data_IF_088839899713
#
_entry.id   IF_088839899713
#
_cell.length_a   1.000
_cell.length_b   1.000
_cell.length_c   1.000
_cell.angle_alpha   90.00
_cell.angle_beta   90.00
_cell.angle_gamma   90.00
#
_symmetry.space_group_name_H-M   'P 1'
#
loop_
_entity.id
_entity.type
_entity.pdbx_description
1 polymer ?
#
# COMPACT_ATOMS: atom_id res chain seq x y z
N UNK A 1 9.67 -32.71 -1.08
CA UNK A 1 8.50 -31.83 -1.78
C UNK A 1 8.02 -31.06 -0.26
N UNK A 2 8.35 -29.47 -0.31
CA UNK A 2 8.18 -27.93 0.21
C UNK A 2 7.05 -27.33 -0.17
N UNK A 3 5.76 -28.01 -0.08
CA UNK A 3 4.40 -27.36 -0.13
C UNK A 3 4.59 -25.78 0.63
N UNK A 4 4.63 -25.24 -0.47
CA UNK A 4 4.82 -23.52 -0.24
C UNK A 4 2.50 -22.94 0.23
N UNK A 5 2.64 -23.31 1.50
CA UNK A 5 1.39 -23.18 2.53
C UNK A 5 1.16 -21.43 2.75
N UNK A 6 1.65 -20.82 2.38
CA UNK A 6 1.69 -19.31 2.88
C UNK A 6 0.21 -18.62 2.71
N UNK A 7 -0.66 -18.72 2.22
CA UNK A 7 -2.00 -18.14 1.83
C UNK A 7 -2.76 -18.85 3.36
N UNK A 8 -2.72 -20.59 3.78
CA UNK A 8 -3.00 -20.96 4.85
C UNK A 8 -2.73 -20.31 5.69
N UNK A 9 -1.09 -20.35 6.07
CA UNK A 9 -0.40 -19.45 7.11
C UNK A 9 -1.24 -18.14 7.64
N UNK A 10 -1.25 -17.03 6.48
CA UNK A 10 -1.66 -15.87 6.39
C UNK A 10 -2.94 -15.97 7.18
N UNK A 11 -4.04 -16.30 6.26
CA UNK A 11 -5.29 -16.03 6.79
C UNK A 11 -5.62 -17.14 8.34
N UNK A 12 -4.48 -18.04 7.93
CA UNK A 12 -4.83 -19.00 10.00
C UNK A 12 -4.23 -17.74 11.01
N UNK A 13 -3.13 -17.00 10.40
CA UNK A 13 -2.89 -15.87 11.75
C UNK A 13 -3.70 -14.79 11.83
N UNK A 14 -4.51 -14.03 10.48
CA UNK A 14 -5.48 -13.18 10.56
C UNK A 14 -6.89 -13.59 11.81
N UNK A 15 -7.24 -15.18 11.62
CA UNK A 15 -8.53 -15.22 12.76
C UNK A 15 -7.62 -15.66 13.72
N UNK A 16 -6.13 -16.05 13.86
CA UNK A 16 -6.43 -16.21 15.38
C UNK A 16 -6.06 -14.97 16.43
N UNK A 17 -5.39 -13.89 15.43
CA UNK A 17 -4.61 -12.87 15.98
C UNK A 17 -5.36 -11.38 15.67
N UNK A 18 -6.53 -11.32 15.03
CA UNK A 18 -7.00 -10.52 14.77
C UNK A 18 -8.62 -10.33 15.47
N UNK A 19 -9.51 -9.24 16.07
CA UNK A 19 -10.67 -9.10 16.36
C UNK A 19 -11.61 -9.59 14.88
N UNK A 20 -12.58 -10.37 15.39
CA UNK A 20 -13.22 -10.70 14.51
C UNK A 20 -14.08 -9.73 13.77
N UNK A 21 -14.53 -8.37 13.72
CA UNK A 21 -14.99 -7.65 12.97
C UNK A 21 -14.15 -7.05 12.56
N UNK A 22 -12.58 -7.07 12.84
CA UNK A 22 -11.31 -6.54 11.99
C UNK A 22 -11.37 -6.10 10.41
N UNK A 23 -12.15 -5.54 9.61
CA UNK A 23 -11.75 -5.45 8.30
C UNK A 23 -11.04 -5.17 7.13
N UNK A 24 -10.58 -6.00 6.52
CA UNK A 24 -9.50 -6.69 5.74
C UNK A 24 -9.76 -5.82 4.47
N UNK A 25 -8.49 -5.00 4.06
CA UNK A 25 -8.34 -4.57 2.92
C UNK A 25 -7.95 -5.56 1.53
N UNK A 26 -8.33 -6.39 1.02
CA UNK A 26 -7.01 -6.90 -0.30
C UNK A 26 -7.76 -6.40 -1.56
N UNK A 27 -7.10 -7.08 -3.01
CA UNK A 27 -7.76 -7.58 -3.95
C UNK A 27 -8.65 -7.99 -3.90
N UNK A 28 -9.98 -8.00 -4.83
CA UNK A 28 -11.55 -8.57 -4.39
C UNK A 28 -11.11 -10.01 -5.20
N UNK A 29 -9.91 -10.54 -5.90
CA UNK A 29 -9.80 -11.80 -6.20
C UNK A 29 -9.61 -12.89 -4.75
N UNK A 30 -9.12 -12.10 -3.47
CA UNK A 30 -9.26 -12.80 -2.60
C UNK A 30 -9.75 -13.04 -2.03
N UNK A 31 -11.27 -12.23 -1.83
CA UNK A 31 -12.24 -11.64 -0.83
C UNK A 31 -12.84 -13.37 -0.26
N UNK A 32 -13.62 -14.08 -1.50
CA UNK A 32 -14.26 -14.91 -0.76
C UNK A 32 -13.31 -16.46 0.28
N UNK A 33 -11.83 -16.30 0.35
CA UNK A 33 -10.81 -16.91 0.37
C UNK A 33 -10.92 -16.51 2.35
N UNK A 34 -10.49 -15.14 2.28
CA UNK A 34 -10.27 -14.35 3.40
C UNK A 34 -11.55 -14.43 4.01
N UNK A 35 -12.89 -14.19 3.69
CA UNK A 35 -14.31 -14.60 4.48
C UNK A 35 -14.35 -15.87 4.40
N UNK A 36 -14.00 -16.97 4.28
CA UNK A 36 -14.30 -18.14 4.22
C UNK A 36 -12.77 -19.12 5.13
N UNK A 37 -11.88 -18.64 4.98
CA UNK A 37 -10.71 -19.36 6.23
C UNK A 37 -10.29 -18.29 6.73
N UNK A 38 -10.13 -17.32 7.48
CA UNK A 38 -9.34 -16.21 8.17
C UNK A 38 -10.56 -15.84 8.69
N UNK A 39 -12.09 -16.06 8.54
CA UNK A 39 -13.21 -15.63 8.92
C UNK A 39 -13.18 -14.15 9.49
N UNK A 40 -13.27 -13.24 8.40
CA UNK A 40 -13.18 -11.93 8.99
C UNK A 40 -13.57 -10.89 7.56
N UNK A 41 -14.75 -9.80 7.77
CA UNK A 41 -14.83 -9.22 7.40
C UNK A 41 -13.92 -8.96 5.95
N UNK A 42 -14.41 -8.25 4.86
CA UNK A 42 -13.60 -8.03 3.66
C UNK A 42 -14.11 -6.00 2.93
N UNK A 43 -13.38 -5.79 3.02
CA UNK A 43 -13.78 -4.23 1.85
C UNK A 43 -14.73 -4.43 0.82
N UNK A 44 -14.25 -5.69 0.08
CA UNK A 44 -14.36 -5.93 -1.51
C UNK A 44 -14.67 -7.39 -1.15
N UNK A 45 -15.77 -8.22 -1.77
CA UNK A 45 -15.33 -9.23 -2.29
C UNK A 45 -15.51 -9.28 -3.66
N UNK A 46 -15.59 -11.23 -4.03
CA UNK A 46 -15.51 -11.63 -5.36
C UNK A 46 -16.48 -11.62 -6.09
N UNK A 47 -17.95 -10.66 -5.47
CA UNK A 47 -19.26 -10.92 -6.45
C UNK A 47 -19.07 -9.43 -7.09
N UNK A 48 -17.99 -8.87 -7.44
CA UNK A 48 -17.73 -7.47 -8.29
C UNK A 48 -19.24 -6.72 -8.72
N UNK A 49 -20.40 -6.54 -7.69
CA UNK A 49 -21.40 -6.06 -8.20
C UNK A 49 -21.66 -4.63 -7.99
N UNK A 50 -20.31 -4.24 -6.83
CA UNK A 50 -20.53 -2.96 -6.69
C UNK A 50 -19.23 -2.39 -7.04
N UNK A 51 -19.01 -1.97 -8.25
CA UNK A 51 -17.67 -1.30 -9.01
C UNK A 51 -16.97 -0.34 -8.37
N UNK A 52 -17.64 0.73 -7.41
CA UNK A 52 -17.09 1.40 -6.85
C UNK A 52 -16.42 1.55 -5.29
N UNK A 53 -16.81 0.11 -5.19
CA UNK A 53 -15.91 -0.38 -3.96
C UNK A 53 -14.66 -0.76 -4.26
N UNK A 54 -14.68 -1.64 -5.76
CA UNK A 54 -13.38 -2.46 -6.29
C UNK A 54 -12.68 -1.11 -6.79
N UNK A 55 -13.14 0.10 -7.39
CA UNK A 55 -12.33 0.79 -7.78
C UNK A 55 -11.84 2.01 -6.75
N UNK A 56 -12.75 1.66 -5.28
CA UNK A 56 -11.85 2.68 -3.63
C UNK A 56 -10.64 1.44 -3.45
N UNK A 57 -10.47 0.48 -3.31
CA UNK A 57 -9.73 -0.35 -3.18
C UNK A 57 -8.14 -0.12 -4.48
N UNK A 58 -8.36 -0.23 -5.07
CA UNK A 58 -7.47 0.53 -5.67
C UNK A 58 -7.39 1.97 -5.83
N UNK A 59 -8.15 2.98 -5.79
CA UNK A 59 -7.79 3.85 -5.69
C UNK A 59 -6.64 3.81 -3.85
N UNK A 60 -7.03 2.99 -3.24
CA UNK A 60 -6.12 2.93 -1.91
C UNK A 60 -4.80 2.26 -2.00
N UNK A 61 -4.60 1.49 -2.99
CA UNK A 61 -3.37 0.69 -3.53
C UNK A 61 -2.69 1.64 -4.23
N UNK A 62 -3.14 2.35 -5.20
CA UNK A 62 -2.89 3.57 -6.08
C UNK A 62 -2.00 4.57 -5.42
N UNK A 63 -2.26 4.77 -4.18
CA UNK A 63 -2.38 6.43 -3.72
C UNK A 63 -1.03 6.25 -3.13
N UNK A 64 -0.65 7.93 -2.46
CA UNK A 64 0.40 7.51 -1.50
C UNK A 64 -0.75 7.77 0.02
N UNK A 65 0.57 6.61 0.95
CA UNK A 65 -0.24 6.70 1.89
C UNK A 65 -1.16 7.68 2.82
N UNK A 66 -0.35 9.05 2.75
CA UNK A 66 -0.85 10.26 3.09
C UNK A 66 -2.26 10.55 2.87
N UNK A 67 -2.39 10.26 1.28
CA UNK A 67 -3.66 10.09 0.77
C UNK A 67 -4.88 8.67 0.74
N UNK A 68 -3.86 7.89 0.99
CA UNK A 68 -4.71 6.50 1.12
C UNK A 68 -5.40 6.06 2.60
N UNK A 69 -4.72 6.91 3.66
CA UNK A 69 -4.84 6.27 5.23
C UNK A 69 -6.28 7.05 5.68
N UNK A 70 -7.05 8.35 4.75
CA UNK A 70 -8.17 8.84 5.58
C UNK A 70 -9.24 7.69 4.62
N UNK A 71 -8.87 7.16 3.52
CA UNK A 71 -9.62 6.43 2.80
C UNK A 71 -10.27 4.98 3.72
N UNK A 72 -8.97 4.38 4.35
CA UNK A 72 -8.56 3.23 4.79
C UNK A 72 -9.41 3.70 6.28
N UNK A 73 -9.02 4.79 7.44
CA UNK A 73 -9.81 4.83 7.80
C UNK A 73 -11.62 5.22 8.08
N UNK A 74 -11.82 5.74 6.90
CA UNK A 74 -13.03 6.18 6.26
C UNK A 74 -14.46 4.96 6.71
N UNK A 75 -13.31 3.90 5.92
CA UNK A 75 -14.09 2.26 5.59
C UNK A 75 -13.86 1.55 6.95
N UNK A 76 -13.06 2.03 8.00
CA UNK A 76 -12.75 1.14 9.22
C UNK A 76 -12.16 -0.03 8.74
N UNK A 77 -10.74 0.08 8.04
CA UNK A 77 -10.37 -1.08 7.52
C UNK A 77 -9.16 -0.85 8.97
N UNK A 78 -8.39 -2.20 9.41
CA UNK A 78 -7.69 -2.45 10.39
C UNK A 78 -6.44 -3.14 9.78
N UNK A 79 -6.72 -3.83 8.30
CA UNK A 79 -5.40 -4.86 7.94
C UNK A 79 -5.73 -4.02 6.59
N UNK A 80 -4.20 -4.33 5.67
CA UNK A 80 -4.46 -4.31 4.27
C UNK A 80 -3.20 -5.80 4.12
N UNK A 81 -4.13 -6.28 3.29
CA UNK A 81 -3.46 -7.48 2.94
C UNK A 81 -3.07 -7.55 1.48
N UNK A 82 -1.49 -7.87 1.00
CA UNK A 82 -0.68 -7.52 -0.27
C UNK A 82 -0.49 -8.81 -0.59
N UNK A 83 -0.20 -9.56 -1.55
CA UNK A 83 0.11 -10.75 -2.34
C UNK A 83 1.92 -10.27 -2.75
N UNK A 84 2.74 -11.20 -2.62
CA UNK A 84 4.06 -10.55 -3.39
C UNK A 84 4.94 -11.82 -3.43
N UNK A 85 5.36 -11.72 -4.55
CA UNK A 85 5.92 -12.86 -5.40
C UNK A 85 7.32 -12.99 -5.50
N UNK A 86 7.77 -11.87 -5.37
CA UNK A 86 9.15 -11.37 -5.54
C UNK A 86 10.61 -12.24 -5.21
N UNK A 87 9.78 -12.68 -4.28
CA UNK A 87 11.18 -13.76 -3.64
C UNK A 87 10.74 -15.15 -4.30
N UNK A 88 10.03 -15.72 -4.62
CA UNK A 88 9.56 -17.08 -5.10
C UNK A 88 9.92 -16.82 -6.76
N UNK A 89 9.34 -15.81 -7.26
CA UNK A 89 9.28 -15.43 -8.34
C UNK A 89 7.89 -15.80 -9.56
N UNK A 90 7.04 -16.01 -7.82
CA UNK A 90 5.29 -15.65 -8.05
C UNK A 90 5.00 -14.95 -9.21
N UNK A 91 4.39 -15.13 -10.11
CA UNK A 91 3.93 -14.32 -11.37
C UNK A 91 2.21 -13.67 -11.14
N UNK A 92 1.59 -14.16 -9.88
CA UNK A 92 0.22 -14.37 -9.94
C UNK A 92 0.39 -12.90 -8.46
N UNK A 93 1.26 -12.10 -8.57
CA UNK A 93 0.70 -11.16 -7.12
C UNK A 93 0.70 -10.13 -7.68
N UNK A 94 0.23 -9.35 -6.71
CA UNK A 94 -0.64 -8.42 -6.51
C UNK A 94 0.42 -6.86 -7.83
N UNK A 95 1.52 -6.98 -8.13
CA UNK A 95 2.33 -6.17 -8.64
C UNK A 95 2.21 -6.30 -10.07
N UNK A 96 1.86 -7.79 -10.27
CA UNK A 96 1.59 -7.57 -11.91
C UNK A 96 0.05 -7.26 -12.08
N UNK A 97 -0.41 -7.61 -11.27
CA UNK A 97 -2.14 -7.28 -11.29
C UNK A 97 -2.73 -5.65 -10.96
N UNK A 98 -1.37 -4.39 -10.54
CA UNK A 98 -2.02 -3.54 -9.76
C UNK A 98 -2.08 -2.24 -11.28
N UNK A 99 -1.86 -2.06 -12.68
CA UNK A 99 -2.35 -1.81 -13.43
C UNK A 99 -3.93 -1.34 -13.73
N UNK A 100 -4.16 -2.79 -13.52
CA UNK A 100 -5.63 -3.59 -13.45
C UNK A 100 -6.55 -2.22 -12.22
N UNK A 101 -5.89 -2.32 -11.27
CA UNK A 101 -6.28 -1.47 -9.74
C UNK A 101 -6.18 0.19 -10.20
N UNK A 102 -5.27 0.73 -10.97
CA UNK A 102 -5.16 2.07 -11.63
C UNK A 102 -6.22 2.09 -12.63
N UNK A 103 -6.75 1.20 -13.78
CA UNK A 103 -7.16 1.34 -14.51
C UNK A 103 -8.85 1.72 -13.95
N UNK A 104 -9.26 0.73 -13.22
CA UNK A 104 -10.39 0.37 -12.70
C UNK A 104 -10.90 1.82 -11.90
N UNK A 105 -9.80 2.33 -10.95
CA UNK A 105 -9.56 3.62 -10.11
C UNK A 105 -9.80 4.91 -10.89
N UNK A 106 -9.03 4.74 -12.02
CA UNK A 106 -9.18 6.20 -13.07
C UNK A 106 -10.63 6.43 -13.82
N UNK A 107 -11.35 4.95 -13.89
CA UNK A 107 -12.56 5.23 -14.64
C UNK A 107 -13.42 5.49 -13.79
N UNK A 108 -13.25 6.09 -12.25
CA UNK A 108 -14.57 6.91 -11.40
C UNK A 108 -13.40 8.00 -10.34
N UNK A 109 -12.27 8.51 -10.54
CA UNK A 109 -11.42 9.19 -10.41
C UNK A 109 -9.92 9.78 -11.45
N UNK A 110 -10.48 10.13 -12.64
CA UNK A 110 -9.31 10.13 -13.50
C UNK A 110 -8.71 11.54 -13.04
N UNK A 111 -8.86 12.47 -12.38
CA UNK A 111 -8.66 13.16 -11.84
C UNK A 111 -7.51 13.54 -10.77
N UNK A 112 -7.61 12.08 -10.06
CA UNK A 112 -6.44 12.04 -9.07
C UNK A 112 -5.81 10.89 -9.49
N UNK A 113 -5.94 9.76 -10.49
CA UNK A 113 -5.55 8.69 -10.81
C UNK A 113 -5.50 8.51 -11.85
N UNK A 114 -3.99 8.24 -12.77
CA UNK A 114 -3.52 8.38 -14.23
C UNK A 114 -2.67 7.23 -14.46
N UNK A 115 -3.56 6.31 -15.17
CA UNK A 115 -2.14 5.26 -15.75
C UNK A 115 -0.80 5.69 -16.07
N UNK A 116 -0.77 6.67 -17.27
CA UNK A 116 0.38 7.09 -17.47
C UNK A 116 1.61 7.74 -16.55
N UNK A 117 0.80 8.18 -15.38
CA UNK A 117 1.96 8.49 -13.69
C UNK A 117 2.92 7.17 -13.45
N UNK A 118 2.30 5.94 -13.31
CA UNK A 118 2.77 4.82 -13.07
C UNK A 118 3.98 4.37 -14.09
N UNK A 119 4.12 4.94 -15.17
CA UNK A 119 5.20 4.69 -16.18
C UNK A 119 6.05 5.58 -16.19
N UNK A 120 7.72 5.13 -16.85
CA UNK A 120 8.47 5.85 -16.36
C UNK A 120 8.51 6.99 -17.98
N UNK A 121 9.33 7.96 -18.23
CA UNK A 121 8.84 8.69 -19.61
C UNK A 121 9.24 7.94 -20.70
N UNK A 122 9.53 6.99 -21.11
CA UNK A 122 10.13 6.18 -22.12
C UNK A 122 8.76 5.03 -21.94
N UNK A 123 8.06 4.96 -21.28
CA UNK A 123 6.98 3.96 -21.04
C UNK A 123 7.29 2.94 -19.99
N UNK A 124 8.08 2.63 -20.04
CA UNK A 124 8.40 1.20 -19.41
C UNK A 124 7.52 1.11 -18.37
N UNK A 125 7.02 -0.17 -18.04
CA UNK A 125 6.48 -0.57 -16.38
C UNK A 125 7.76 -1.10 -15.41
N UNK A 126 8.16 -0.38 -14.20
CA UNK A 126 9.40 -0.34 -13.85
C UNK A 126 8.95 -0.55 -12.25
N UNK A 127 9.86 -1.25 -11.69
CA UNK A 127 10.32 -1.10 -10.03
C UNK A 127 11.19 -0.83 -9.59
N UNK A 128 12.52 -0.73 -10.42
CA UNK A 128 14.27 -0.36 -9.95
C UNK A 128 13.70 1.06 -9.64
N UNK A 129 15.38 1.44 -9.32
CA UNK A 129 15.53 2.38 -9.21
C UNK A 129 14.98 4.01 -10.24
N UNK A 130 14.54 3.64 -11.49
CA UNK A 130 13.85 4.28 -12.79
C UNK A 130 12.73 4.12 -12.69
N UNK A 131 11.81 3.75 -11.83
CA UNK A 131 10.72 3.39 -11.37
C UNK A 131 10.01 4.76 -11.24
N UNK A 132 8.55 4.83 -11.76
CA UNK A 132 8.04 6.06 -11.31
C UNK A 132 7.98 6.67 -10.18
N UNK A 133 8.17 8.30 -9.88
CA UNK A 133 7.39 8.86 -8.49
C UNK A 133 6.10 8.20 -8.09
N UNK A 134 5.29 8.11 -9.01
CA UNK A 134 3.69 7.36 -8.87
C UNK A 134 3.63 6.25 -8.40
N UNK A 135 4.64 5.32 -8.93
CA UNK A 135 4.65 3.80 -8.81
C UNK A 135 5.44 4.17 -7.20
N UNK A 136 6.51 4.71 -7.20
CA UNK A 136 7.41 4.41 -5.69
C UNK A 136 6.44 4.99 -4.47
N UNK A 137 5.94 5.67 -4.57
CA UNK A 137 5.03 6.62 -3.54
C UNK A 137 3.74 5.60 -3.14
N UNK A 138 3.13 4.65 -4.38
CA UNK A 138 1.98 4.07 -4.36
C UNK A 138 2.15 2.99 -2.67
N UNK A 139 1.22 2.89 -1.99
CA UNK A 139 0.56 1.99 -0.85
C UNK A 139 0.94 0.43 -1.21
N UNK A 140 0.35 -0.02 -2.58
CA UNK A 140 1.31 -1.40 -3.27
C UNK A 140 2.63 -1.54 -3.42
N UNK A 141 3.34 -0.40 -3.57
CA UNK A 141 4.69 -0.66 -3.90
C UNK A 141 5.51 -0.45 -2.44
N UNK A 142 4.92 0.41 -1.78
CA UNK A 142 5.62 0.82 -0.40
C UNK A 142 5.30 -0.59 0.22
N UNK A 143 3.88 -0.99 0.74
CA UNK A 143 3.46 -2.76 1.29
C UNK A 143 4.17 -3.79 0.51
N UNK A 144 4.34 -4.12 -0.55
CA UNK A 144 5.20 -4.84 -1.56
C UNK A 144 7.04 -5.07 -1.09
N UNK A 145 7.49 -3.73 -1.45
CA UNK A 145 8.54 -3.89 -0.77
C UNK A 145 9.20 -3.53 -0.01
N UNK A 146 8.57 -3.36 1.39
CA UNK A 146 9.18 -2.68 2.22
C UNK A 146 9.97 -4.13 3.36
N UNK A 147 11.06 -3.42 3.76
CA UNK A 147 12.39 -4.39 4.26
C UNK A 147 13.15 -4.78 3.02
N UNK A 148 11.94 -5.48 1.83
CA UNK A 148 12.46 -6.65 1.05
C UNK A 148 14.07 -6.28 0.77
N UNK A 149 14.76 -4.91 0.67
CA UNK A 149 16.11 -4.71 0.19
C UNK A 149 17.34 -5.64 1.39
N UNK A 150 16.70 -5.37 2.43
CA UNK A 150 17.19 -5.62 4.11
C UNK A 150 17.15 -7.23 3.77
N UNK A 151 16.48 -8.22 3.23
CA UNK A 151 16.97 -9.40 3.11
C UNK A 151 17.94 -9.53 2.77
N UNK A 152 18.77 -9.01 1.80
CA UNK A 152 20.09 -9.22 0.81
C UNK A 152 20.94 -9.02 1.86
N UNK A 153 21.15 -8.44 3.04
CA UNK A 153 22.56 -8.13 3.63
C UNK A 153 22.92 -7.17 3.28
N UNK A 154 22.79 -6.39 2.47
CA UNK A 154 23.86 -5.56 1.54
C UNK A 154 23.86 -5.98 0.27
N UNK A 155 23.61 -7.34 0.18
CA UNK A 155 23.71 -8.00 -1.46
C UNK A 155 22.55 -7.02 -2.84
N UNK A 156 22.70 -7.64 -3.66
CA UNK A 156 21.78 -7.35 -4.66
C UNK A 156 20.69 -7.83 -4.73
N UNK A 157 19.55 -6.72 -4.17
CA UNK A 157 17.98 -7.47 -4.05
C UNK A 157 17.18 -7.10 -5.38
N UNK A 158 17.15 -8.41 -5.54
CA UNK A 158 16.39 -8.92 -7.01
C UNK A 158 14.92 -9.30 -7.02
N UNK A 159 14.37 -8.49 -7.57
CA UNK A 159 12.62 -9.02 -7.70
C UNK A 159 12.97 -10.57 -8.72
N UNK A 160 12.48 -11.87 -8.27
CA UNK A 160 12.75 -12.85 -9.08
C UNK A 160 11.03 -12.63 -10.22
N UNK A 161 10.36 -12.18 -9.64
CA UNK A 161 9.33 -12.18 -10.56
C UNK A 161 8.98 -11.54 -11.84
N UNK A 162 10.04 -10.21 -12.19
CA UNK A 162 10.23 -9.36 -12.75
C UNK A 162 11.05 -9.55 -13.56
N UNK A 163 12.78 -10.38 -12.80
CA UNK A 163 14.19 -9.98 -13.00
C UNK A 163 14.55 -8.33 -13.17
N UNK A 164 14.03 -7.87 -12.01
CA UNK A 164 14.65 -6.28 -11.58
C UNK A 164 15.33 -6.22 -10.44
N UNK A 165 16.54 -5.31 -10.22
CA UNK A 165 17.55 -5.31 -9.12
C UNK A 165 16.72 -4.06 -8.66
N UNK A 166 16.43 -4.02 -7.66
CA UNK A 166 15.88 -2.81 -6.60
C UNK A 166 16.78 -2.25 -6.15
N UNK A 167 16.43 -0.85 -5.86
CA UNK A 167 17.36 0.12 -4.64
C UNK A 167 18.10 -0.90 -3.88
N UNK A 168 18.96 -0.47 -3.14
CA UNK A 168 19.47 -0.97 -1.92
C UNK A 168 18.84 -0.11 -0.51
N UNK A 169 17.92 0.90 -0.60
CA UNK A 169 17.22 1.33 0.48
C UNK A 169 15.83 1.02 0.14
N UNK A 170 15.32 0.18 0.68
CA UNK A 170 13.62 0.13 0.14
C UNK A 170 12.82 1.16 0.79
N UNK A 171 11.28 1.37 0.58
CA UNK A 171 10.61 2.00 1.07
C UNK A 171 10.26 2.02 2.68
N UNK A 172 9.63 3.33 3.26
CA UNK A 172 9.32 3.40 4.39
C UNK A 172 7.94 3.52 4.37
N UNK A 173 7.04 2.90 5.40
CA UNK A 173 5.82 2.89 5.63
C UNK A 173 5.28 4.11 7.11
N UNK A 174 4.52 4.86 7.13
CA UNK A 174 4.26 6.31 7.96
C UNK A 174 3.16 5.81 8.60
N UNK A 175 2.20 4.72 7.61
CA UNK A 175 0.74 5.56 8.27
C UNK A 175 0.41 3.58 8.31
N UNK A 176 1.22 2.51 7.75
CA UNK A 176 0.75 1.13 7.77
C UNK A 176 2.19 0.86 8.67
N UNK A 177 1.81 -0.24 9.74
CA UNK A 177 2.98 -1.39 10.63
C UNK A 177 3.13 -2.53 9.87
N UNK A 178 3.63 -3.37 9.60
CA UNK A 178 4.04 -4.63 8.94
C UNK A 178 3.60 -5.37 10.01
N UNK A 179 2.52 -6.23 10.55
CA UNK A 179 1.62 -7.05 11.37
C UNK A 179 2.20 -8.38 11.14
N UNK A 180 2.70 -8.83 10.14
CA UNK A 180 2.82 -10.47 9.81
C UNK A 180 3.32 -10.39 8.31
N UNK A 181 4.12 -11.36 7.83
CA UNK A 181 5.59 -11.47 6.56
C UNK A 181 4.97 -12.98 6.56
N UNK A 182 4.20 -13.72 5.47
CA UNK A 182 4.55 -15.46 5.75
C UNK A 182 5.92 -15.70 5.17
N UNK A 183 6.38 -17.15 5.52
CA UNK A 183 7.31 -17.84 5.29
C UNK A 183 8.45 -17.68 4.48
N UNK A 184 7.51 -17.83 3.01
CA UNK A 184 8.27 -17.86 1.80
C UNK A 184 7.51 -15.85 0.69
N UNK A 185 7.04 -15.03 2.50
CA UNK A 185 7.23 -13.79 1.89
C UNK A 185 6.03 -13.52 0.82
N UNK A 186 5.16 -14.44 0.51
CA UNK A 186 4.01 -14.17 -0.37
C UNK A 186 2.85 -13.77 -0.31
N UNK A 187 2.25 -13.39 1.46
CA UNK A 187 1.48 -12.62 1.64
C UNK A 187 1.84 -11.96 2.68
N UNK A 188 1.62 -10.94 2.80
CA UNK A 188 2.25 -9.87 3.89
C UNK A 188 0.75 -8.96 4.32
N UNK A 189 0.68 -8.57 5.36
CA UNK A 189 -0.68 -8.25 6.21
C UNK A 189 0.13 -6.78 6.72
N UNK A 190 -0.81 -6.33 6.92
CA UNK A 190 0.25 -4.83 7.48
C UNK A 190 -1.51 -4.04 8.88
N UNK A 191 -0.68 -3.80 9.39
CA UNK A 191 -1.98 -2.95 10.17
C UNK A 191 -2.37 -1.24 10.06
N UNK A 192 -3.28 -0.99 10.38
CA UNK A 192 -3.86 0.36 9.75
C UNK A 192 -3.22 0.96 11.05
N UNK A 193 -2.44 1.98 11.04
CA UNK A 193 -2.24 2.79 12.32
C UNK A 193 -3.17 3.51 12.89
N UNK A 194 -3.92 3.13 14.15
CA UNK A 194 -4.74 4.48 14.69
C UNK A 194 -4.40 5.76 14.52
N UNK A 195 -5.57 6.68 14.90
CA UNK A 195 -5.00 8.17 14.52
C UNK A 195 -4.41 8.38 16.41
N UNK A 196 -3.51 9.95 15.85
CA UNK A 196 -2.63 9.87 16.90
C UNK A 196 -2.93 10.53 18.23
N UNK A 197 -2.88 10.36 19.48
CA UNK A 197 -3.56 10.92 20.59
C UNK A 197 -3.61 12.42 20.84
N UNK A 198 -2.90 13.19 20.28
CA UNK A 198 -2.57 14.40 19.93
C UNK A 198 -3.16 14.87 18.95
N UNK A 199 -3.69 13.99 17.77
CA UNK A 199 -3.92 14.48 16.86
C UNK A 199 -3.01 14.97 15.47
N UNK A 200 -1.51 14.48 15.73
CA UNK A 200 -0.91 14.81 15.02
C UNK A 200 -0.71 13.86 13.66
N UNK A 201 -0.44 14.45 12.25
CA UNK A 201 -0.08 13.43 11.52
C UNK A 201 1.04 12.45 11.70
N UNK A 202 0.70 11.23 11.20
CA UNK A 202 2.17 10.24 11.63
C UNK A 202 3.28 10.92 11.27
N UNK A 203 3.55 10.75 9.59
CA UNK A 203 4.68 11.42 9.23
C UNK A 203 5.30 12.18 9.96
N UNK A 204 4.83 13.43 10.16
CA UNK A 204 5.40 14.51 11.36
C UNK A 204 5.58 13.69 12.35
N UNK A 205 5.06 12.71 13.14
CA UNK A 205 5.08 12.34 14.32
C UNK A 205 6.81 11.25 14.13
N UNK A 206 6.82 10.22 13.55
CA UNK A 206 8.00 9.59 13.00
C UNK A 206 8.94 10.23 12.50
N UNK A 207 8.86 11.48 11.56
CA UNK A 207 9.88 12.37 11.62
C UNK A 207 10.84 13.10 12.80
N UNK A 208 9.60 13.17 13.86
CA UNK A 208 9.95 14.07 15.30
C UNK A 208 10.75 12.81 15.88
N UNK A 209 10.44 11.63 15.98
CA UNK A 209 11.04 10.55 16.74
C UNK A 209 12.39 10.25 15.95
N UNK A 210 12.41 10.04 14.88
CA UNK A 210 14.00 10.23 14.30
C UNK A 210 14.87 11.55 14.25
N UNK A 211 14.61 12.26 15.19
CA UNK A 211 15.11 13.32 15.48
C UNK A 211 14.98 14.55 14.89
N UNK A 212 14.65 14.53 13.03
CA UNK A 212 14.22 15.17 12.02
C UNK A 212 13.68 16.83 12.48
N UNK A 213 14.27 17.51 12.91
CA UNK A 213 13.46 19.07 13.72
C UNK A 213 13.28 19.50 12.18
N UNK A 214 11.84 20.01 12.45
CA UNK A 214 10.87 20.48 11.78
C UNK A 214 11.64 21.84 11.19
N UNK A 215 12.19 21.76 9.82
CA UNK A 215 12.37 23.34 8.88
C UNK A 215 11.07 24.35 9.59
N UNK A 216 11.23 25.19 9.83
CA UNK A 216 10.82 26.41 10.08
C UNK A 216 9.73 27.04 8.95
N UNK A 217 8.59 26.55 8.82
CA UNK A 217 7.67 27.27 7.17
C UNK A 217 7.88 28.75 7.58
N UNK A 218 8.46 29.79 7.17
CA UNK A 218 7.76 31.00 7.38
C UNK A 218 6.41 30.71 7.17
N UNK A 219 5.65 31.87 8.33
CA UNK A 219 4.02 31.98 8.61
C UNK A 219 4.11 33.00 6.49
N UNK A 220 3.06 31.84 6.22
CA UNK A 220 2.48 32.65 5.05
C UNK A 220 1.93 34.34 5.29
N UNK A 221 2.51 35.29 4.28
CA UNK A 221 2.52 36.33 4.31
C UNK A 221 1.10 36.69 4.52
N UNK A 222 0.38 37.07 4.71
CA UNK A 222 -0.84 37.38 4.94
C UNK A 222 -1.15 38.90 3.97
N UNK A 223 -2.12 38.24 3.09
CA UNK A 223 -2.27 39.23 1.65
C UNK A 223 -2.84 40.31 2.19
N UNK A 224 -2.22 41.50 2.26
CA UNK A 224 -2.59 42.71 2.76
C UNK A 224 -3.88 42.97 2.14
N UNK A 225 -5.44 43.41 2.53
CA UNK A 225 -6.41 43.57 1.91
C UNK A 225 -6.14 44.50 1.53
N UNK A 226 -6.39 45.14 0.16
CA UNK A 226 -6.12 46.49 -0.13
C UNK A 226 -7.64 47.15 -0.30
N UNK A 227 -7.63 48.98 0.81
CA UNK A 227 -9.07 49.08 0.95
C UNK A 227 -9.37 49.14 -0.85
N UNK A 228 -11.07 49.11 -0.46
CA UNK A 228 -11.89 49.22 -1.35
C UNK A 228 -12.14 51.01 -1.65
N UNK A 229 -12.09 51.45 -2.85
CA UNK A 229 -12.39 53.14 -3.23
C UNK A 229 -13.17 52.89 -2.96
N UNK A 230 -13.53 53.99 -2.45
CA UNK A 230 -14.75 54.99 -2.55
C UNK A 230 -15.43 55.79 -3.80
#
# INVERSE_FOLDING_TARGET
MHIIDDFREAYYWLRQNTAEDSVICSWWDYGYQIAGMADRPTLVDNNTWNNTHIATVGKIMALPEEKAYPILRKHDVEYVLVIFGSLLGYSGDDINKFLWMVRISQGIWPDEIQEKNYFTPRGEYKMDKDAAVAMKESVMYKTSYYKFADMFQGGRAIDRARNQELPQQGPTLDYLDEAFTSENWLVRIYQVKKDDILGRDHKSANAFAEGKKRKRSRPMSRRRVLPAKK
#
